data_IF_637606673879
#
_entry.id   IF_637606673879
#
_cell.length_a   1.000
_cell.length_b   1.000
_cell.length_c   1.000
_cell.angle_alpha   90.00
_cell.angle_beta   90.00
_cell.angle_gamma   90.00
#
_symmetry.space_group_name_H-M   'P 1'
#
loop_
_entity.id
_entity.type
_entity.pdbx_description
1 polymer ?
#
# COMPACT_ATOMS: atom_id res chain seq x y z
N UNK A 1 6.36 -21.65 -2.77
CA UNK A 1 6.45 -20.90 -4.27
C UNK A 1 5.43 -20.72 -4.78
N UNK A 2 4.54 -21.58 -5.47
CA UNK A 2 3.57 -21.23 -6.68
C UNK A 2 2.51 -20.68 -5.75
N UNK A 3 2.15 -20.92 -4.74
CA UNK A 3 1.45 -19.93 -3.30
C UNK A 3 1.89 -18.92 -3.02
N UNK A 4 3.03 -18.41 -3.44
CA UNK A 4 3.38 -17.28 -3.14
C UNK A 4 3.73 -16.61 -4.39
N UNK A 5 2.78 -16.62 -5.24
CA UNK A 5 3.14 -15.49 -6.62
C UNK A 5 3.00 -14.39 -6.06
N UNK A 6 3.25 -13.60 -7.12
CA UNK A 6 2.85 -11.95 -7.04
C UNK A 6 1.74 -11.97 -7.85
N UNK A 7 0.40 -10.96 -7.00
CA UNK A 7 -0.55 -10.31 -7.78
C UNK A 7 -0.76 -9.97 -8.95
N UNK A 8 0.11 -9.92 -9.90
CA UNK A 8 -0.02 -10.14 -11.25
C UNK A 8 0.08 -11.04 -11.88
N UNK A 9 1.02 -12.50 -10.98
CA UNK A 9 1.02 -13.63 -11.67
C UNK A 9 -0.47 -14.15 -11.60
N UNK A 10 -1.22 -13.75 -10.24
CA UNK A 10 -2.93 -14.11 -9.78
C UNK A 10 -3.51 -13.51 -10.51
N UNK A 11 -3.35 -12.53 -11.09
CA UNK A 11 -4.50 -11.66 -11.89
C UNK A 11 -4.99 -12.38 -13.38
N UNK A 12 -3.19 -12.46 -14.23
CA UNK A 12 -3.33 -13.11 -15.48
C UNK A 12 -4.09 -14.17 -15.57
N UNK A 13 -5.23 -14.39 -16.61
CA UNK A 13 -5.08 -13.37 -17.45
C UNK A 13 -5.84 -12.08 -17.86
N UNK A 14 -6.35 -11.60 -16.63
CA UNK A 14 -7.27 -10.37 -16.19
C UNK A 14 -6.72 -9.33 -15.98
N UNK A 15 -6.52 -8.70 -16.61
CA UNK A 15 -5.82 -7.23 -16.31
C UNK A 15 -6.41 -6.51 -15.40
N UNK A 16 -6.01 -5.55 -14.56
CA UNK A 16 -6.46 -4.45 -13.39
C UNK A 16 -6.02 -3.56 -13.66
N UNK A 17 -6.89 -2.20 -13.56
CA UNK A 17 -6.60 -1.07 -13.66
C UNK A 17 -7.13 -0.20 -12.19
N UNK A 18 -6.39 0.18 -11.66
CA UNK A 18 -6.75 0.64 -10.43
C UNK A 18 -6.12 2.09 -10.08
N UNK A 19 -7.68 2.89 -9.85
CA UNK A 19 -7.19 4.17 -9.92
C UNK A 19 -7.80 4.93 -8.17
N UNK A 20 -7.26 5.72 -7.39
CA UNK A 20 -7.86 6.25 -6.46
C UNK A 20 -8.46 8.00 -6.86
N UNK A 21 -9.80 7.57 -7.07
CA UNK A 21 -10.68 9.18 -6.95
C UNK A 21 -10.28 9.89 -5.76
N UNK A 22 -10.62 11.58 -6.36
CA UNK A 22 -10.29 12.32 -5.14
C UNK A 22 -11.04 12.43 -4.43
N UNK A 23 -11.07 12.19 -2.96
CA UNK A 23 -11.84 11.96 -2.36
C UNK A 23 -12.36 10.52 -1.93
N UNK A 24 -12.12 9.95 -2.67
CA UNK A 24 -12.69 8.51 -2.67
C UNK A 24 -11.60 7.23 -1.28
N UNK A 25 -12.19 6.69 -0.33
CA UNK A 25 -11.66 6.21 0.14
C UNK A 25 -11.66 4.55 -0.23
N UNK A 26 -11.92 4.53 -1.56
CA UNK A 26 -11.05 3.09 -1.96
C UNK A 26 -11.01 3.18 -3.43
N UNK A 27 -10.07 2.25 -3.71
CA UNK A 27 -9.92 2.31 -4.97
C UNK A 27 -10.84 2.25 -5.91
N UNK A 28 -10.91 2.65 -7.24
CA UNK A 28 -11.73 1.96 -8.27
C UNK A 28 -10.98 1.35 -9.59
N UNK A 29 -11.50 -0.31 -9.62
CA UNK A 29 -10.58 -1.06 -10.60
C UNK A 29 -11.44 -1.13 -11.48
N UNK A 30 -11.01 -1.20 -12.90
CA UNK A 30 -11.35 -1.84 -14.09
C UNK A 30 -10.61 -3.09 -14.43
N UNK A 31 -11.27 -4.31 -14.76
CA UNK A 31 -10.57 -5.36 -15.16
C UNK A 31 -11.23 -5.08 -16.90
N UNK A 32 -9.97 -5.61 -17.53
CA UNK A 32 -9.97 -6.36 -19.23
C UNK A 32 -9.08 -7.78 -19.39
N UNK A 33 -9.57 -7.98 -20.25
CA UNK A 33 -8.96 -9.78 -20.43
C UNK A 33 -7.82 -9.12 -21.47
N UNK A 34 -6.61 -10.20 -21.31
CA UNK A 34 -5.40 -9.56 -22.12
C UNK A 34 -5.33 -11.47 -22.35
N UNK A 35 -6.20 -11.04 -24.00
CA UNK A 35 -5.91 -12.40 -24.91
C UNK A 35 -4.53 -12.45 -25.79
N UNK A 36 -4.35 -13.46 -25.53
CA UNK A 36 -2.83 -13.85 -25.95
C UNK A 36 -3.30 -15.05 -26.96
N UNK A 37 -2.16 -15.36 -28.43
CA UNK A 37 -2.85 -16.62 -28.91
C UNK A 37 -1.88 -18.01 -28.25
N UNK A 38 -1.21 -17.80 -27.33
CA UNK A 38 -0.63 -18.80 -26.90
C UNK A 38 -1.08 -19.40 -25.52
N UNK A 39 -1.74 -18.57 -25.31
CA UNK A 39 -2.93 -18.88 -23.61
C UNK A 39 -3.68 -20.09 -24.18
N UNK A 40 -4.16 -20.77 -23.60
CA UNK A 40 -4.76 -22.06 -24.16
C UNK A 40 -5.81 -22.11 -22.68
N UNK A 41 -5.88 -21.48 -21.52
CA UNK A 41 -6.50 -21.40 -20.92
C UNK A 41 -8.47 -20.81 -21.18
N UNK A 42 -7.94 -20.08 -21.75
CA UNK A 42 -9.18 -19.96 -22.65
C UNK A 42 -10.27 -20.57 -23.83
N UNK A 43 -9.46 -22.16 -24.09
CA UNK A 43 -9.90 -23.19 -24.34
C UNK A 43 -10.71 -24.25 -23.42
N UNK A 44 -10.90 -23.57 -21.73
CA UNK A 44 -11.55 -24.40 -21.15
C UNK A 44 -12.69 -24.28 -21.20
N UNK A 45 -13.28 -25.05 -20.26
CA UNK A 45 -14.93 -25.46 -20.52
C UNK A 45 -15.82 -24.43 -18.97
N UNK A 46 -14.63 -23.80 -18.35
CA UNK A 46 -14.67 -23.36 -16.96
C UNK A 46 -14.58 -21.87 -17.44
N UNK A 47 -16.13 -21.19 -17.16
CA UNK A 47 -16.47 -19.49 -17.01
C UNK A 47 -16.07 -19.72 -15.51
N UNK A 48 -15.91 -18.00 -15.61
CA UNK A 48 -15.47 -17.75 -14.40
C UNK A 48 -16.00 -16.21 -14.17
N UNK A 49 -16.41 -15.62 -13.29
CA UNK A 49 -17.07 -14.13 -13.01
C UNK A 49 -15.63 -13.46 -12.40
N UNK A 50 -15.44 -12.20 -12.46
CA UNK A 50 -14.73 -11.67 -11.80
C UNK A 50 -14.12 -11.78 -10.19
N UNK A 51 -15.25 -11.87 -9.26
CA UNK A 51 -15.52 -12.28 -8.23
C UNK A 51 -14.66 -13.52 -8.00
N UNK A 52 -15.08 -14.80 -8.49
CA UNK A 52 -14.67 -16.09 -8.60
C UNK A 52 -13.67 -16.35 -8.75
N UNK A 53 -12.95 -15.65 -9.90
CA UNK A 53 -11.22 -15.58 -10.13
C UNK A 53 -10.36 -14.80 -8.85
N UNK A 54 -11.15 -13.98 -8.27
CA UNK A 54 -10.03 -13.10 -7.87
C UNK A 54 -10.24 -13.83 -6.27
N UNK A 55 -11.26 -14.62 -5.97
CA UNK A 55 -11.20 -15.11 -4.88
C UNK A 55 -10.12 -16.62 -5.06
N UNK A 56 -10.44 -17.04 -5.92
CA UNK A 56 -9.95 -18.45 -6.06
C UNK A 56 -8.11 -18.04 -6.12
N UNK A 57 -7.69 -17.40 -7.00
CA UNK A 57 -6.44 -16.79 -6.65
C UNK A 57 -6.07 -16.28 -5.81
N UNK A 58 -6.61 -15.88 -4.63
CA UNK A 58 -6.14 -15.17 -3.62
C UNK A 58 -5.84 -13.54 -3.28
N UNK A 59 -6.72 -12.96 -4.62
CA UNK A 59 -6.58 -11.82 -4.78
C UNK A 59 -6.97 -10.61 -3.98
N UNK A 60 -7.77 -10.52 -3.64
CA UNK A 60 -8.83 -9.68 -2.32
C UNK A 60 -7.98 -9.67 -1.38
N UNK A 61 -6.95 -10.98 -0.70
CA UNK A 61 -6.28 -10.12 0.51
C UNK A 61 -4.84 -9.08 0.08
N UNK A 62 -4.39 -9.28 -1.11
CA UNK A 62 -2.99 -8.92 -1.40
C UNK A 62 -3.88 -7.20 -1.88
N UNK A 63 -4.98 -6.96 -2.52
CA UNK A 63 -5.57 -6.04 -2.82
C UNK A 63 -5.57 -5.24 -1.40
N UNK A 64 -6.24 -5.89 -0.54
CA UNK A 64 -6.87 -5.52 0.65
C UNK A 64 -5.55 -4.62 1.52
N UNK A 65 -4.55 -5.53 1.62
CA UNK A 65 -3.23 -4.73 2.04
C UNK A 65 -2.37 -3.71 1.37
N UNK A 66 -2.40 -3.92 -0.14
CA UNK A 66 -2.06 -2.78 -0.98
C UNK A 66 -2.74 -1.68 -1.43
N UNK A 67 -4.08 -1.37 -1.20
CA UNK A 67 -4.89 -0.47 -1.65
C UNK A 67 -4.41 0.65 -0.54
N UNK A 68 -4.38 0.65 0.87
CA UNK A 68 -3.78 2.29 1.52
C UNK A 68 -1.93 2.30 0.78
N UNK A 69 -1.35 1.47 -0.10
CA UNK A 69 -0.15 1.79 -0.44
C UNK A 69 -0.09 2.50 -1.91
N UNK A 70 -1.10 1.97 -2.61
CA UNK A 70 -1.26 2.11 -3.85
C UNK A 70 -2.55 3.76 -3.92
N UNK A 71 -3.03 4.26 -3.04
CA UNK A 71 -3.46 5.74 -2.87
C UNK A 71 -2.22 6.69 -2.97
N UNK A 72 -1.17 6.09 -1.95
CA UNK A 72 0.19 6.93 -2.37
C UNK A 72 0.86 7.20 -3.27
N UNK A 73 0.83 6.32 -4.07
CA UNK A 73 2.01 6.03 -5.41
C UNK A 73 1.13 6.19 -6.42
N UNK A 74 -0.49 6.42 -6.19
CA UNK A 74 -1.40 7.18 -7.46
C UNK A 74 -1.66 8.51 -6.81
N UNK A 75 -0.92 9.03 -6.13
CA UNK A 75 -1.70 10.49 -5.79
C UNK A 75 -1.26 11.56 -7.11
N UNK A 76 -2.15 12.00 -7.01
CA UNK A 76 -2.20 13.57 -8.24
C UNK A 76 -1.34 14.42 -7.55
N UNK A 77 -0.77 14.69 -5.82
CA UNK A 77 -0.03 15.68 -5.68
C UNK A 77 1.68 15.77 -5.51
N UNK A 78 1.97 16.83 -6.58
CA UNK A 78 3.65 16.87 -6.13
C UNK A 78 4.34 16.74 -5.06
N UNK A 79 5.05 16.35 -5.22
CA UNK A 79 5.73 15.77 -4.15
C UNK A 79 7.11 16.94 -3.36
N UNK A 80 6.85 18.01 -4.34
CA UNK A 80 7.98 19.05 -4.11
C UNK A 80 9.41 18.81 -5.33
N UNK A 81 10.36 19.93 -5.01
CA UNK A 81 11.50 19.83 -6.03
C UNK A 81 12.88 20.22 -5.41
N UNK A 82 14.13 19.63 -5.72
CA UNK A 82 15.10 19.65 -5.19
C UNK A 82 15.53 18.72 -3.84
N UNK A 83 16.38 19.49 -3.01
CA UNK A 83 16.54 18.84 -1.41
C UNK A 83 15.32 18.39 -0.69
N UNK A 84 14.18 19.22 -0.73
CA UNK A 84 13.56 18.45 -0.42
C UNK A 84 12.06 17.11 -0.57
N UNK A 85 12.51 16.88 -2.42
CA UNK A 85 12.26 16.19 -2.92
C UNK A 85 13.07 14.56 -2.39
N UNK A 86 14.34 14.79 -2.46
CA UNK A 86 15.22 13.75 -1.82
C UNK A 86 15.13 13.27 -0.49
N UNK A 87 14.76 14.01 0.12
CA UNK A 87 14.46 13.60 1.72
C UNK A 87 12.78 12.91 1.86
N UNK A 88 12.04 13.28 1.15
CA UNK A 88 10.40 12.47 0.93
C UNK A 88 10.62 11.05 -0.12
N UNK A 89 11.41 11.28 -0.73
CA UNK A 89 11.93 9.70 -1.25
C UNK A 89 12.25 8.73 -0.11
N UNK A 90 13.61 8.98 0.32
CA UNK A 90 14.04 8.72 1.27
C UNK A 90 13.39 8.44 2.40
N UNK A 91 11.93 9.13 2.89
CA UNK A 91 10.78 8.82 3.98
C UNK A 91 10.24 7.94 3.22
N UNK A 92 9.64 7.91 1.86
CA UNK A 92 9.19 6.75 0.96
C UNK A 92 9.35 5.48 0.80
N UNK A 93 11.02 5.14 0.46
CA UNK A 93 11.51 4.02 0.66
C UNK A 93 11.86 3.34 2.00
N UNK A 94 12.02 4.11 2.65
CA UNK A 94 12.08 3.71 4.28
C UNK A 94 11.10 2.62 4.70
N UNK A 95 9.79 3.68 4.44
CA UNK A 95 8.63 3.19 5.15
C UNK A 95 7.83 1.90 4.01
N UNK A 96 8.16 2.22 2.70
CA UNK A 96 7.54 0.93 1.75
C UNK A 96 8.19 -0.02 1.91
N UNK A 97 9.79 0.14 1.82
CA UNK A 97 10.41 -1.05 1.35
C UNK A 97 11.42 -1.75 2.05
N UNK A 98 11.46 -1.39 3.62
CA UNK A 98 12.95 -1.21 4.60
C UNK A 98 11.82 -1.13 6.14
N UNK A 99 11.22 -2.21 6.74
CA UNK A 99 10.29 -2.28 7.72
C UNK A 99 11.43 -2.11 8.59
N UNK A 100 12.42 -2.63 9.12
CA UNK A 100 12.98 -2.76 10.18
C UNK A 100 13.70 -1.49 10.20
N UNK A 101 14.70 -0.70 9.19
CA UNK A 101 14.73 0.69 9.61
C UNK A 101 13.24 1.72 9.80
N UNK A 102 12.67 1.10 9.05
CA UNK A 102 11.22 2.28 9.91
C UNK A 102 11.18 1.88 11.21
N UNK A 103 10.96 0.46 11.28
CA UNK A 103 10.59 0.66 13.00
C UNK A 103 11.77 1.41 13.70
N UNK A 104 13.42 1.27 13.33
CA UNK A 104 14.25 1.74 13.96
C UNK A 104 13.86 3.10 13.98
N UNK A 105 13.54 4.21 13.31
CA UNK A 105 13.25 5.27 12.76
C UNK A 105 12.36 5.65 13.89
N UNK A 106 11.16 4.64 13.90
CA UNK A 106 9.93 5.08 14.92
C UNK A 106 10.49 4.97 16.54
N UNK A 107 11.03 3.94 16.60
CA UNK A 107 11.40 3.69 18.34
C UNK A 107 12.66 4.55 18.43
N UNK A 108 13.80 4.53 17.95
CA UNK A 108 15.18 5.15 18.32
C UNK A 108 15.38 6.51 18.12
N UNK A 109 14.33 6.88 17.51
CA UNK A 109 14.21 8.80 17.45
C UNK A 109 13.28 9.14 18.47
N UNK A 110 13.38 10.63 17.72
CA UNK A 110 12.28 11.57 18.79
C UNK A 110 10.63 11.86 18.16
N UNK A 111 10.29 10.24 17.52
CA UNK A 111 9.28 10.34 16.94
C UNK A 111 8.33 10.35 17.47
N UNK A 112 8.19 9.63 18.54
CA UNK A 112 6.53 9.41 20.04
C UNK A 112 6.48 10.80 20.57
N UNK A 113 8.35 11.91 20.56
CA UNK A 113 7.73 13.11 21.07
C UNK A 113 7.13 14.19 19.90
N UNK A 114 7.08 14.00 19.24
CA UNK A 114 6.52 14.83 18.32
C UNK A 114 4.76 14.64 17.44
N UNK A 115 4.71 12.45 17.70
CA UNK A 115 3.68 13.01 17.57
C UNK A 115 2.64 12.08 18.29
N UNK A 116 1.33 12.23 18.64
CA UNK A 116 0.65 11.59 19.57
C UNK A 116 -0.18 10.37 19.09
N UNK A 117 0.45 9.01 20.05
CA UNK A 117 0.61 7.56 19.57
C UNK A 117 0.01 7.06 20.69
N UNK A 118 -0.71 5.80 20.44
CA UNK A 118 -1.89 5.44 21.61
C UNK A 118 -0.41 4.31 22.09
N UNK A 119 -0.42 4.24 23.49
CA UNK A 119 0.24 2.78 24.09
C UNK A 119 0.24 1.57 23.61
N UNK A 120 -1.33 1.24 22.99
CA UNK A 120 -1.86 0.16 22.68
C UNK A 120 -1.23 0.36 21.39
N UNK A 121 -1.28 0.84 19.97
CA UNK A 121 -0.78 1.13 18.90
C UNK A 121 0.66 1.21 18.92
N UNK A 122 1.52 1.84 19.66
CA UNK A 122 3.22 1.82 19.83
C UNK A 122 3.63 -0.25 20.02
N UNK A 123 2.99 -0.70 21.13
CA UNK A 123 2.79 -2.10 21.49
C UNK A 123 2.32 -3.28 20.15
N UNK A 124 1.44 -2.62 19.44
CA UNK A 124 1.13 -3.35 17.89
C UNK A 124 2.44 -3.20 17.30
N UNK A 125 2.57 -2.00 16.62
CA UNK A 125 3.55 -1.51 15.96
C UNK A 125 5.11 -2.25 16.14
N UNK A 126 5.27 -2.05 17.77
CA UNK A 126 6.63 -3.21 17.83
C UNK A 126 6.63 -4.54 17.57
N UNK A 127 5.57 -5.28 17.89
CA UNK A 127 6.02 -6.41 17.35
C UNK A 127 5.47 -7.21 16.11
N UNK A 128 4.28 -6.48 15.64
CA UNK A 128 3.61 -7.07 14.35
C UNK A 128 3.98 -5.82 13.36
N UNK A 129 4.51 -6.67 11.83
CA UNK A 129 5.30 -5.98 10.99
C UNK A 129 4.38 -4.83 9.87
N UNK A 130 2.92 -6.24 10.19
CA UNK A 130 1.52 -5.73 9.26
C UNK A 130 1.00 -4.41 9.98
N UNK A 131 0.76 -4.57 11.10
CA UNK A 131 0.58 -3.26 11.94
C UNK A 131 1.65 -2.09 11.58
N UNK A 132 2.73 -2.23 11.24
CA UNK A 132 4.17 -1.44 11.50
C UNK A 132 3.82 -0.88 9.54
N UNK A 133 3.69 -1.66 9.09
CA UNK A 133 3.67 -1.45 7.03
C UNK A 133 2.24 -0.34 7.36
N UNK A 134 1.18 -0.93 8.06
CA UNK A 134 0.10 -0.07 8.31
C UNK A 134 0.03 1.09 8.29
N UNK A 135 0.63 1.28 9.56
CA UNK A 135 1.53 2.99 10.27
C UNK A 135 2.24 3.78 10.04
N UNK A 136 3.07 2.87 8.89
CA UNK A 136 4.28 3.43 7.46
C UNK A 136 3.38 4.18 7.02
N UNK A 137 2.34 3.94 6.16
CA UNK A 137 1.46 4.79 5.32
C UNK A 137 0.65 5.18 5.83
N UNK A 138 -0.14 5.43 7.18
CA UNK A 138 -0.58 6.45 7.10
C UNK A 138 0.44 7.62 7.82
N UNK A 139 1.78 6.94 7.87
CA UNK A 139 2.80 8.08 8.41
C UNK A 139 3.33 8.66 6.58
N UNK A 140 3.21 8.31 5.77
CA UNK A 140 3.66 9.06 4.76
C UNK A 140 2.60 9.22 4.52
N UNK A 141 1.43 9.54 4.39
CA UNK A 141 0.21 10.35 3.79
C UNK A 141 0.43 11.67 4.52
N UNK A 142 0.64 12.05 5.95
CA UNK A 142 0.93 12.36 6.55
C UNK A 142 2.27 13.64 6.02
N UNK A 143 3.50 12.53 6.10
CA UNK A 143 4.87 13.41 5.49
C UNK A 143 5.21 13.86 3.82
N UNK A 144 4.53 13.49 3.06
CA UNK A 144 4.74 13.35 1.92
C UNK A 144 3.51 14.46 1.21
N UNK A 145 2.34 14.61 1.43
CA UNK A 145 1.32 15.37 1.22
C UNK A 145 0.58 16.04 2.18
N UNK A 146 1.02 16.53 3.65
CA UNK A 146 0.17 16.89 4.67
C UNK A 146 -0.89 16.63 4.98
N UNK A 147 -1.41 15.23 5.06
CA UNK A 147 -2.50 14.67 5.11
C UNK A 147 -2.58 14.51 6.73
N UNK A 148 -4.18 15.09 7.18
CA UNK A 148 -4.05 14.80 8.76
C UNK A 148 -4.67 13.51 9.00
N UNK A 149 -3.43 12.23 8.81
CA UNK A 149 -3.56 11.28 9.14
C UNK A 149 -2.70 11.30 10.70
N UNK A 150 -2.31 12.09 10.97
CA UNK A 150 -1.26 12.13 12.07
C UNK A 150 -1.54 13.38 13.13
N UNK A 151 -1.73 13.18 13.96
CA UNK A 151 -1.44 14.02 15.30
C UNK A 151 -0.47 14.81 16.00
N UNK A 152 -0.06 15.85 15.84
CA UNK A 152 1.21 16.62 16.00
C UNK A 152 1.02 16.22 17.57
N UNK A 153 2.02 16.72 18.68
CA UNK A 153 2.25 17.10 19.96
C UNK A 153 2.21 18.87 19.90
N UNK A 154 1.49 19.02 20.33
CA UNK A 154 1.38 20.76 20.61
C UNK A 154 2.87 21.21 21.40
N UNK A 155 3.57 21.96 20.61
CA UNK A 155 4.59 22.78 20.92
C UNK A 155 4.55 23.57 22.16
N UNK A 156 5.12 23.21 23.58
CA UNK A 156 4.62 24.22 24.50
C UNK A 156 6.13 24.94 24.44
#
# INVERSE_FOLDING_TARGET
IYEDRPGACRLYPIGMASAFPVGGEKAKEKFFIVSESHCLGFKENKEWTIEEWLKHEGVTHYNTMNDPWMRIVTASRSLSQGAVLDQKLKMFFMASYNLDRFRAFVFHSPFFEKFEVLEETKLKIAEDDVELMKFGFEWLRFALFGEKTMKLIAAQ
#
